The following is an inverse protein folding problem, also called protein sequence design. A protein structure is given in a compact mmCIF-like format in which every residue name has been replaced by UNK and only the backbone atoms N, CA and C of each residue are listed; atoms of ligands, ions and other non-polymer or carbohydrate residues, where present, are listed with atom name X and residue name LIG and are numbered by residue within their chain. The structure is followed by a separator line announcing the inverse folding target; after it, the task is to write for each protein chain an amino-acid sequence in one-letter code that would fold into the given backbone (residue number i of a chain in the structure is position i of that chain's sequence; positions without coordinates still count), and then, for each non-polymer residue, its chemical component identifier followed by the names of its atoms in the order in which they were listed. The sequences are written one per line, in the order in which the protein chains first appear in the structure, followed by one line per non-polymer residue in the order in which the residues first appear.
data_IF_738001672605
#
_entry.id   IF_738001672605
#
_cell.length_a   1.000
_cell.length_b   1.000
_cell.length_c   1.000
_cell.angle_alpha   90.00
_cell.angle_beta   90.00
_cell.angle_gamma   90.00
#
_symmetry.space_group_name_H-M   'P 1'
#
loop_
_entity.id
_entity.type
_entity.pdbx_description
1 polymer ?
#
# COMPACT_ATOMS: atom_id res chain seq x y z
N UNK A 1 18.92 -19.76 -5.89
CA UNK A 1 18.20 -20.25 -6.99
C UNK A 1 16.99 -19.06 -7.35
N UNK A 2 17.28 -18.19 -8.22
CA UNK A 2 16.02 -16.93 -8.42
C UNK A 2 15.42 -17.64 -9.52
N UNK A 3 13.75 -17.59 -8.93
CA UNK A 3 12.66 -18.08 -9.71
C UNK A 3 12.16 -16.62 -10.19
N UNK A 4 12.08 -16.35 -11.65
CA UNK A 4 11.28 -15.60 -12.86
C UNK A 4 9.66 -15.66 -12.05
N UNK A 5 9.11 -15.77 -10.96
CA UNK A 5 7.35 -15.86 -10.45
C UNK A 5 7.24 -14.75 -11.42
N UNK A 6 6.03 -15.62 -12.81
CA UNK A 6 4.67 -15.26 -13.44
C UNK A 6 3.85 -13.66 -12.62
N UNK A 7 3.54 -14.58 -11.20
CA UNK A 7 2.10 -14.41 -10.15
C UNK A 7 3.38 -13.75 -8.48
N UNK A 8 2.06 -13.34 -7.84
CA UNK A 8 2.47 -13.13 -6.62
C UNK A 8 1.03 -13.23 -5.72
N UNK A 9 2.04 -13.84 -3.98
CA UNK A 9 0.59 -13.96 -3.57
C UNK A 9 0.62 -12.55 -2.79
N UNK A 10 -0.69 -12.08 -2.16
CA UNK A 10 -0.67 -11.09 -1.26
C UNK A 10 0.17 -10.79 -0.03
N UNK A 11 0.59 -11.99 0.78
CA UNK A 11 1.49 -11.20 1.53
C UNK A 11 3.55 -11.08 0.80
N UNK A 12 3.73 -11.76 -0.28
CA UNK A 12 4.81 -10.99 -0.80
C UNK A 12 4.79 -9.60 -1.62
N UNK A 13 3.56 -9.19 -2.13
CA UNK A 13 3.21 -7.38 -2.54
C UNK A 13 3.46 -6.75 -1.19
N UNK A 14 2.72 -7.03 -0.09
CA UNK A 14 2.44 -6.24 0.99
C UNK A 14 4.36 -6.37 1.69
N UNK A 15 4.87 -6.93 1.85
CA UNK A 15 6.23 -6.87 1.95
C UNK A 15 7.35 -6.17 1.31
N UNK A 16 7.07 -6.71 -0.21
CA UNK A 16 7.86 -5.74 -1.55
C UNK A 16 7.42 -4.24 -1.33
N UNK A 17 6.07 -4.26 -1.03
CA UNK A 17 5.74 -2.55 -1.43
C UNK A 17 5.44 -1.69 -0.18
N UNK A 18 5.74 -2.18 1.23
CA UNK A 18 5.62 -2.00 2.43
C UNK A 18 4.45 -1.38 2.90
N UNK A 19 3.43 -1.45 1.97
CA UNK A 19 2.16 -1.01 2.21
C UNK A 19 1.34 -1.95 3.12
N UNK A 20 0.22 -1.51 3.77
CA UNK A 20 -0.60 -2.12 4.68
C UNK A 20 -1.73 -3.42 3.87
N UNK A 21 -2.38 -3.80 4.60
CA UNK A 21 -3.49 -4.68 3.34
C UNK A 21 -4.68 -4.16 3.58
N UNK A 22 -5.38 -2.45 4.45
CA UNK A 22 -6.00 -1.78 4.28
C UNK A 22 -5.51 -1.17 3.12
N UNK A 23 -4.44 -0.45 2.83
CA UNK A 23 -3.99 0.46 1.29
C UNK A 23 -4.21 -0.45 0.50
N UNK A 24 -3.92 -1.96 0.13
CA UNK A 24 -3.56 -2.48 -0.71
C UNK A 24 -5.34 -3.21 -1.17
N UNK A 25 -5.87 -3.20 0.12
CA UNK A 25 -7.53 -3.56 -0.17
C UNK A 25 -7.82 -2.22 -1.06
N UNK A 26 -7.77 -1.06 -0.64
CA UNK A 26 -8.45 0.33 -1.23
C UNK A 26 -7.91 0.88 -2.79
N UNK A 27 -6.99 0.19 -3.08
CA UNK A 27 -6.04 0.13 -4.33
C UNK A 27 -6.81 -0.69 -4.96
N UNK A 28 -7.06 -1.86 -4.43
CA UNK A 28 -8.01 -3.48 -5.21
C UNK A 28 -9.37 -2.78 -5.57
N UNK A 29 -9.86 -2.14 -4.35
CA UNK A 29 -11.84 -1.81 -4.83
C UNK A 29 -11.86 -0.73 -5.34
N UNK A 30 -10.82 0.46 -5.37
CA UNK A 30 -10.64 1.51 -6.28
C UNK A 30 -9.94 1.48 -8.11
N UNK A 31 -10.70 0.19 -8.65
CA UNK A 31 -9.88 -0.02 -9.96
C UNK A 31 -8.14 0.42 -10.27
N UNK A 32 -7.82 0.45 -9.05
CA UNK A 32 -6.14 1.14 -8.99
C UNK A 32 -5.19 -0.05 -9.25
N UNK A 33 -5.65 -1.38 -8.80
CA UNK A 33 -4.82 -2.69 -8.30
C UNK A 33 -5.75 -3.81 -9.13
N UNK A 34 -5.20 -4.62 -9.83
CA UNK A 34 -6.24 -5.74 -10.40
C UNK A 34 -5.78 -7.01 -9.41
N UNK A 35 -6.54 -7.15 -8.91
CA UNK A 35 -6.07 -8.43 -8.05
C UNK A 35 -6.87 -10.05 -8.82
N UNK A 36 -6.20 -11.18 -9.03
CA UNK A 36 -6.44 -12.16 -9.98
C UNK A 36 -6.91 -13.63 -8.98
N UNK A 37 -7.49 -14.52 -9.44
CA UNK A 37 -7.54 -15.75 -9.00
C UNK A 37 -7.15 -16.80 -9.87
N UNK A 38 -6.92 -18.21 -9.19
CA UNK A 38 -6.64 -19.27 -10.37
C UNK A 38 -7.75 -19.90 -10.50
N UNK A 39 -7.96 -20.33 -12.14
CA UNK A 39 -8.62 -20.94 -12.56
C UNK A 39 -8.25 -22.35 -12.91
N UNK A 40 -9.12 -23.34 -13.20
CA UNK A 40 -8.36 -24.29 -13.25
C UNK A 40 -9.96 -25.17 -14.21
N UNK A 41 -9.44 -25.67 -15.40
CA UNK A 41 -10.13 -26.60 -16.53
C UNK A 41 -11.42 -26.31 -16.29
N UNK A 42 -12.07 -25.15 -15.85
CA UNK A 42 -13.00 -24.39 -16.26
C UNK A 42 -13.59 -23.86 -17.23
N UNK A 43 -15.16 -24.40 -18.13
CA UNK A 43 -15.43 -23.97 -18.94
C UNK A 43 -15.78 -22.25 -18.76
N UNK A 44 -14.72 -21.47 -19.54
CA UNK A 44 -15.31 -19.75 -19.93
C UNK A 44 -15.36 -19.01 -20.74
N UNK A 45 -16.12 -18.45 -21.15
CA UNK A 45 -16.89 -17.61 -22.02
C UNK A 45 -15.85 -16.35 -22.05
N UNK A 46 -15.09 -15.74 -23.46
CA UNK A 46 -14.82 -14.89 -24.13
C UNK A 46 -15.62 -14.18 -24.91
N UNK A 47 -15.84 -13.02 -24.41
CA UNK A 47 -16.41 -12.02 -25.74
C UNK A 47 -16.30 -10.49 -25.70
N UNK A 48 -16.77 -9.64 -26.17
CA UNK A 48 -16.95 -8.28 -26.35
C UNK A 48 -18.36 -7.91 -26.28
N UNK A 49 -18.05 -6.15 -25.69
CA UNK A 49 -19.90 -5.98 -25.54
C UNK A 49 -19.65 -5.00 -27.03
N UNK A 50 -21.05 -5.15 -27.69
CA UNK A 50 -21.42 -5.02 -28.84
C UNK A 50 -22.98 -3.93 -28.77
N UNK A 51 -23.10 -2.64 -28.87
CA UNK A 51 -23.95 -1.85 -28.74
C UNK A 51 -25.28 -2.01 -29.95
N UNK A 52 -26.19 -2.06 -29.88
CA UNK A 52 -27.16 -2.11 -29.93
C UNK A 52 -28.05 -1.09 -31.19
N UNK A 53 -28.84 -1.15 -32.10
CA UNK A 53 -29.50 0.25 -32.53
C UNK A 53 -30.05 1.38 -31.63
N UNK A 54 -30.93 -0.15 -30.56
CA UNK A 54 -31.28 0.71 -29.06
C UNK A 54 -30.86 1.47 -28.13
N UNK A 55 -29.29 1.60 -28.05
CA UNK A 55 -28.06 1.73 -27.20
C UNK A 55 -27.94 0.53 -26.21
N UNK A 56 -28.73 -0.31 -26.61
CA UNK A 56 -28.19 -1.90 -25.20
C UNK A 56 -26.78 -2.23 -26.04
N UNK A 57 -26.54 -2.48 -24.78
CA UNK A 57 -25.33 -3.79 -25.13
C UNK A 57 -25.62 -5.00 -24.99
N UNK A 58 -25.33 -5.83 -25.94
CA UNK A 58 -25.23 -7.48 -25.76
C UNK A 58 -23.94 -7.78 -25.88
N UNK A 59 -23.93 -9.31 -25.27
CA UNK A 59 -22.36 -9.87 -25.18
C UNK A 59 -22.54 -10.28 -27.50
N UNK A 60 -21.04 -10.65 -27.38
CA UNK A 60 -20.73 -11.20 -28.52
C UNK A 60 -19.94 -12.32 -28.16
N UNK A 61 -20.07 -13.24 -28.12
CA UNK A 61 -18.85 -14.30 -27.71
C UNK A 61 -17.85 -14.87 -29.21
N UNK A 62 -16.77 -14.65 -28.67
CA UNK A 62 -16.36 -15.30 -29.40
C UNK A 62 -14.83 -16.71 -29.61
N UNK A 63 -15.13 -16.93 -27.89
CA UNK A 63 -14.55 -18.14 -27.67
C UNK A 63 -14.63 -18.80 -26.52
N UNK A 64 -14.90 -19.52 -26.35
CA UNK A 64 -15.58 -20.83 -25.52
C UNK A 64 -14.66 -22.20 -25.66
N UNK A 65 -14.02 -22.30 -24.33
CA UNK A 65 -13.16 -23.15 -24.00
C UNK A 65 -13.11 -23.45 -22.26
N UNK A 66 -12.45 -25.04 -21.99
CA UNK A 66 -11.48 -24.84 -20.76
C UNK A 66 -10.49 -24.01 -20.59
N UNK A 67 -10.75 -22.89 -19.00
CA UNK A 67 -9.73 -22.33 -19.09
C UNK A 67 -8.84 -22.74 -17.36
N UNK A 68 -7.00 -22.71 -17.60
CA UNK A 68 -6.71 -22.89 -16.88
C UNK A 68 -5.42 -21.31 -16.61
N UNK A 69 -5.11 -20.73 -15.44
CA UNK A 69 -4.81 -19.47 -15.96
C UNK A 69 -5.27 -18.62 -14.69
N UNK A 70 -4.65 -17.38 -14.63
CA UNK A 70 -5.23 -16.07 -13.79
C UNK A 70 -6.36 -15.34 -14.60
N UNK A 71 -7.16 -15.35 -13.98
CA UNK A 71 -8.38 -14.13 -14.42
C UNK A 71 -8.56 -12.85 -13.66
N UNK A 72 -8.54 -11.56 -13.60
CA UNK A 72 -8.69 -10.69 -12.79
C UNK A 72 -10.12 -10.87 -11.81
N UNK A 73 -10.72 -10.21 -10.83
CA UNK A 73 -11.57 -9.85 -10.36
C UNK A 73 -11.97 -8.49 -10.62
N UNK A 74 -13.46 -7.94 -10.28
CA UNK A 74 -13.86 -7.04 -10.41
C UNK A 74 -13.57 -6.22 -9.35
N UNK A 75 -13.64 -4.70 -9.14
CA UNK A 75 -13.65 -4.48 -7.70
C UNK A 75 -14.47 -4.77 -7.06
N UNK A 76 -16.05 -4.80 -7.54
CA UNK A 76 -16.72 -5.00 -6.52
C UNK A 76 -16.91 -6.41 -6.05
N UNK A 77 -16.76 -7.55 -6.36
CA UNK A 77 -15.83 -8.88 -6.25
C UNK A 77 -14.74 -8.66 -4.80
N UNK A 78 -13.93 -7.83 -5.00
CA UNK A 78 -13.18 -7.79 -4.21
C UNK A 78 -13.28 -7.21 -2.68
N UNK A 79 -13.93 -6.19 -2.78
CA UNK A 79 -15.19 -5.31 -1.52
C UNK A 79 -15.55 -6.78 -1.27
N UNK A 80 -16.53 -7.22 -1.89
CA UNK A 80 -17.54 -8.33 -1.63
C UNK A 80 -16.79 -9.56 -1.10
N UNK A 81 -15.53 -9.69 -1.54
CA UNK A 81 -14.24 -10.84 -0.68
C UNK A 81 -13.75 -10.18 0.39
N UNK A 82 -13.20 -9.03 0.88
CA UNK A 82 -12.79 -8.72 2.28
C UNK A 82 -13.86 -8.40 3.16
N UNK A 83 -14.84 -8.01 3.21
CA UNK A 83 -16.13 -7.66 3.70
C UNK A 83 -16.64 -9.39 4.06
N UNK A 84 -16.35 -9.90 3.57
CA UNK A 84 -17.15 -11.56 3.99
C UNK A 84 -16.37 -12.39 4.25
N UNK A 85 -15.13 -12.27 3.66
CA UNK A 85 -14.06 -13.69 3.48
C UNK A 85 -14.01 -14.35 2.44
N UNK A 86 -15.15 -14.44 1.94
CA UNK A 86 -15.73 -15.77 0.68
C UNK A 86 -16.72 -14.97 -0.22
N UNK A 87 -15.96 -15.50 -1.73
CA UNK A 87 -16.80 -15.01 -2.88
C UNK A 87 -17.40 -16.50 -3.69
N UNK A 88 -18.39 -16.63 -4.29
CA UNK A 88 -18.54 -17.28 -5.60
C UNK A 88 -18.53 -16.63 -6.76
N UNK A 89 -17.82 -16.54 -7.44
CA UNK A 89 -17.44 -15.74 -8.48
C UNK A 89 -17.33 -16.76 -10.23
N UNK A 90 -18.48 -16.19 -11.03
CA UNK A 90 -18.39 -16.45 -12.10
C UNK A 90 -17.85 -15.07 -13.19
N UNK A 91 -18.21 -14.27 -13.08
CA UNK A 91 -17.67 -13.35 -14.20
C UNK A 91 -15.95 -12.94 -13.94
N UNK A 92 -15.09 -12.73 -14.80
CA UNK A 92 -14.00 -12.34 -14.41
C UNK A 92 -13.43 -11.16 -15.69
N UNK A 93 -12.70 -10.47 -15.31
CA UNK A 93 -11.92 -9.56 -16.31
C UNK A 93 -10.48 -10.17 -17.14
N UNK A 94 -10.38 -9.66 -18.07
CA UNK A 94 -9.03 -10.29 -18.73
C UNK A 94 -8.54 -8.94 -19.48
N UNK A 95 -7.32 -9.10 -19.89
CA UNK A 95 -7.01 -7.60 -21.06
C UNK A 95 -7.52 -7.78 -22.20
N UNK A 96 -7.89 -9.42 -22.27
CA UNK A 96 -8.36 -10.23 -23.92
C UNK A 96 -9.21 -9.40 -24.25
N UNK A 97 -10.20 -9.72 -23.76
CA UNK A 97 -11.67 -9.52 -23.32
C UNK A 97 -12.63 -8.51 -23.02
N UNK A 98 -13.81 -7.78 -23.25
CA UNK A 98 -14.24 -6.90 -22.76
C UNK A 98 -15.19 -7.89 -21.17
N UNK A 99 -15.46 -9.37 -21.49
CA UNK A 99 -15.81 -9.77 -19.91
C UNK A 99 -15.29 -11.57 -20.43
N UNK A 100 -15.21 -12.20 -19.47
CA UNK A 100 -14.80 -13.36 -19.55
C UNK A 100 -15.77 -13.84 -18.47
N UNK A 101 -16.57 -14.91 -18.79
CA UNK A 101 -17.64 -15.77 -17.68
C UNK A 101 -17.59 -17.63 -18.10
N UNK A 102 -18.37 -17.73 -16.12
CA UNK A 102 -18.40 -18.83 -16.76
C UNK A 102 -19.48 -19.18 -17.49
N UNK A 103 -19.41 -20.22 -18.43
CA UNK A 103 -20.80 -20.68 -19.08
C UNK A 103 -21.16 -21.76 -19.22
N UNK A 104 -22.60 -22.46 -19.71
CA UNK A 104 -23.36 -23.85 -19.83
C UNK A 104 -23.70 -24.11 -17.95
N UNK A 105 -23.66 -24.98 -17.76
CA UNK A 105 -23.93 -25.29 -16.15
C UNK A 105 -22.47 -25.32 -15.12
N UNK A 106 -21.41 -24.72 -15.72
CA UNK A 106 -20.64 -24.39 -14.88
C UNK A 106 -20.55 -23.66 -13.69
N UNK A 107 -20.25 -24.74 -12.29
CA UNK A 107 -20.92 -24.07 -10.73
C UNK A 107 -19.59 -22.44 -10.94
N UNK A 108 -20.39 -21.56 -9.62
CA UNK A 108 -19.49 -20.03 -9.98
C UNK A 108 -17.99 -20.87 -9.09
N UNK A 109 -16.74 -20.32 -8.98
CA UNK A 109 -15.38 -20.44 -8.28
C UNK A 109 -15.56 -20.03 -7.30
N UNK A 110 -15.73 -20.65 -6.11
CA UNK A 110 -15.33 -20.65 -4.72
C UNK A 110 -13.89 -19.86 -4.39
N UNK A 111 -14.07 -18.40 -3.48
CA UNK A 111 -12.43 -17.88 -3.76
C UNK A 111 -12.29 -17.68 -2.19
N UNK A 112 -11.21 -17.54 -1.55
CA UNK A 112 -10.98 -17.10 -0.41
C UNK A 112 -9.80 -15.86 -0.34
N UNK A 113 -10.08 -14.86 0.42
CA UNK A 113 -8.84 -14.44 0.55
C UNK A 113 -7.26 -14.48 0.47
N UNK A 114 -6.94 -15.80 0.76
CA UNK A 114 -5.81 -16.92 0.66
C UNK A 114 -5.79 -16.89 -1.06
N UNK A 115 -6.49 -17.25 -1.68
CA UNK A 115 -6.61 -17.33 -3.16
C UNK A 115 -5.95 -16.17 -3.72
N UNK A 116 -5.70 -15.39 -3.62
CA UNK A 116 -5.56 -14.07 -3.82
C UNK A 116 -3.98 -14.03 -4.36
N UNK A 117 -4.11 -12.81 -6.36
CA UNK A 117 -2.60 -13.12 -6.53
C UNK A 117 -3.14 -11.86 -7.06
N UNK A 118 -1.18 -11.28 -7.53
CA UNK A 118 -1.30 -10.27 -8.07
C UNK A 118 -0.08 -10.76 -9.15
N UNK A 119 -0.77 -10.61 -10.78
CA UNK A 119 0.65 -10.85 -11.46
C UNK A 119 1.55 -9.99 -11.77
N UNK A 120 2.71 -10.58 -12.34
CA UNK A 120 3.45 -9.66 -12.46
C UNK A 120 3.60 -8.19 -13.50
N UNK A 121 2.55 -8.59 -14.60
CA UNK A 121 2.49 -7.52 -15.11
C UNK A 121 1.68 -6.65 -14.54
N UNK A 122 0.98 -6.61 -13.76
CA UNK A 122 -0.22 -5.94 -13.06
C UNK A 122 0.73 -5.09 -11.99
N UNK A 123 1.68 -6.05 -11.39
CA UNK A 123 2.90 -5.71 -10.26
C UNK A 123 3.70 -4.37 -11.46
N UNK A 124 4.61 -4.80 -12.57
CA UNK A 124 5.43 -4.01 -13.10
C UNK A 124 4.26 -3.01 -13.47
N UNK A 125 3.18 -2.51 -13.88
CA UNK A 125 2.48 -2.00 -14.21
C UNK A 125 2.42 -1.04 -13.20
N UNK A 126 1.99 -1.00 -12.13
CA UNK A 126 1.39 -0.21 -10.85
C UNK A 126 3.12 0.52 -10.48
N UNK A 127 3.89 -0.40 -10.44
CA UNK A 127 5.05 0.00 -9.84
C UNK A 127 5.64 1.14 -10.70
N UNK A 128 5.50 0.65 -11.96
CA UNK A 128 5.48 2.04 -13.10
C UNK A 128 5.24 3.69 -12.97
N UNK A 129 3.51 3.16 -12.35
CA UNK A 129 3.09 4.47 -12.35
C UNK A 129 3.05 4.91 -11.15
N UNK A 130 3.42 4.39 -9.88
CA UNK A 130 3.90 5.07 -8.62
C UNK A 130 4.73 5.49 -8.45
N UNK A 131 5.76 5.47 -9.79
CA UNK A 131 7.14 5.41 -9.59
C UNK A 131 8.15 4.95 -8.29
N UNK A 132 7.35 3.67 -8.69
CA UNK A 132 8.22 2.63 -7.73
C UNK A 132 9.46 1.89 -8.05
N UNK A 133 10.73 2.19 -7.46
CA UNK A 133 11.94 1.44 -7.96
C UNK A 133 12.03 0.27 -7.01
N UNK A 134 12.11 -1.01 -7.74
CA UNK A 134 12.39 -1.97 -7.19
C UNK A 134 14.27 -2.49 -6.90
N UNK A 135 14.73 -1.98 -6.25
CA UNK A 135 15.89 -2.00 -6.32
C UNK A 135 16.70 -0.93 -5.48
N UNK A 136 17.00 -0.35 -4.38
CA UNK A 136 17.93 0.29 -3.68
C UNK A 136 18.51 1.76 -3.99
N UNK A 137 16.98 2.57 -3.80
CA UNK A 137 16.89 4.03 -3.05
C UNK A 137 15.24 4.13 -2.56
N UNK A 138 15.31 4.42 -1.27
CA UNK A 138 13.94 4.97 -1.08
C UNK A 138 14.45 6.41 -1.46
N UNK A 139 13.67 6.86 -2.21
CA UNK A 139 12.46 8.11 -2.65
C UNK A 139 11.96 7.73 -1.52
N UNK A 140 12.00 8.15 -0.29
CA UNK A 140 11.95 9.07 0.51
C UNK A 140 10.82 10.48 0.06
N UNK A 141 9.59 10.04 -0.15
CA UNK A 141 8.81 10.67 0.84
C UNK A 141 9.27 10.50 2.16
N UNK A 142 9.66 11.47 2.97
CA UNK A 142 9.86 11.78 4.35
C UNK A 142 8.57 12.00 4.88
N UNK A 143 7.50 11.02 4.87
CA UNK A 143 6.18 11.09 5.45
C UNK A 143 6.42 11.46 7.40
N UNK A 144 6.60 12.53 7.79
CA UNK A 144 6.67 13.19 8.80
C UNK A 144 4.84 12.84 9.55
N UNK A 145 4.26 12.33 9.95
CA UNK A 145 3.01 12.47 10.72
C UNK A 145 2.75 12.42 11.96
N UNK A 146 2.21 13.22 12.35
CA UNK A 146 2.32 13.96 14.26
C UNK A 146 0.28 13.54 14.27
N UNK A 147 0.11 12.81 15.75
CA UNK A 147 -1.01 13.09 16.10
C UNK A 147 -1.23 15.34 16.47
N UNK A 148 -2.10 15.40 16.84
CA UNK A 148 -2.50 16.97 16.63
C UNK A 148 -1.81 17.31 18.06
N UNK A 149 -1.58 16.31 19.24
CA UNK A 149 -0.58 16.10 20.74
C UNK A 149 0.93 15.69 20.48
N UNK A 150 0.91 15.02 18.90
CA UNK A 150 2.49 15.09 18.66
C UNK A 150 2.76 13.59 19.69
N UNK A 151 2.07 13.31 20.32
CA UNK A 151 2.17 11.93 21.33
C UNK A 151 2.38 10.78 20.23
N UNK A 152 1.72 10.85 19.76
CA UNK A 152 1.57 9.63 18.51
C UNK A 152 2.59 10.02 17.08
N UNK A 153 3.98 9.82 16.83
CA UNK A 153 4.70 10.33 15.60
C UNK A 153 5.11 8.96 14.57
N UNK A 154 4.99 9.31 13.55
CA UNK A 154 5.27 8.27 12.16
C UNK A 154 6.68 8.92 11.48
N UNK A 155 7.59 8.53 11.63
CA UNK A 155 8.90 8.99 10.82
C UNK A 155 9.70 8.42 10.05
N UNK A 156 9.70 8.35 8.70
CA UNK A 156 10.59 7.15 8.14
C UNK A 156 10.62 6.07 8.32
N UNK A 157 9.29 5.24 8.60
CA UNK A 157 8.67 4.26 8.58
C UNK A 157 8.54 3.42 10.28
N UNK A 158 9.53 4.72 11.16
CA UNK A 158 9.34 4.01 12.57
C UNK A 158 8.23 4.98 13.28
N UNK A 159 7.49 4.08 14.50
CA UNK A 159 6.20 4.69 14.78
C UNK A 159 7.57 5.02 16.44
N UNK A 160 6.66 6.08 17.19
CA UNK A 160 6.74 6.88 18.15
C UNK A 160 6.02 7.07 19.47
N UNK A 161 5.80 6.16 20.30
CA UNK A 161 4.69 6.85 21.44
C UNK A 161 5.69 7.68 22.62
N UNK A 162 5.63 9.15 22.38
CA UNK A 162 6.05 10.04 23.21
C UNK A 162 5.33 10.92 24.42
N UNK A 163 6.38 10.75 25.09
CA UNK A 163 5.99 11.71 26.74
C UNK A 163 5.69 13.16 25.94
N UNK A 164 5.02 13.55 27.30
CA UNK A 164 4.85 15.33 27.06
C UNK A 164 6.03 16.25 25.99
N UNK A 165 6.75 16.34 26.90
CA UNK A 165 8.40 16.86 26.95
C UNK A 165 8.72 16.13 25.38
N UNK A 166 8.95 15.11 24.97
CA UNK A 166 9.17 14.44 24.04
C UNK A 166 8.27 15.05 22.83
N UNK A 167 7.03 15.52 23.15
CA UNK A 167 5.82 15.78 22.20
C UNK A 167 6.42 16.78 21.46
N UNK A 168 6.49 17.89 22.52
CA UNK A 168 6.98 19.12 22.38
C UNK A 168 8.10 19.79 21.82
N UNK A 169 8.99 18.77 22.48
CA UNK A 169 10.61 18.98 21.18
C UNK A 169 10.37 18.56 19.98
N UNK A 170 9.60 17.55 19.82
CA UNK A 170 9.39 17.27 18.04
C UNK A 170 8.64 18.00 17.31
N UNK A 171 7.24 18.58 18.13
CA UNK A 171 6.39 19.48 17.66
C UNK A 171 7.42 20.92 17.22
N UNK A 172 8.48 21.40 18.00
CA UNK A 172 9.28 22.50 18.02
C UNK A 172 10.12 22.68 16.42
N UNK A 173 10.94 21.48 16.58
CA UNK A 173 11.93 20.84 15.69
C UNK A 173 11.14 20.61 14.33
N UNK A 174 9.86 20.18 14.16
CA UNK A 174 8.54 20.22 13.00
C UNK A 174 8.23 21.50 12.83
N UNK A 175 7.83 22.30 13.27
CA UNK A 175 7.78 23.69 13.03
C UNK A 175 8.66 24.49 12.06
N UNK A 176 9.82 24.44 13.14
CA UNK A 176 11.50 24.56 12.55
C UNK A 176 11.37 24.61 11.37
N UNK A 177 11.45 23.00 10.71
CA UNK A 177 11.26 22.66 9.27
C UNK A 177 10.48 22.71 8.32
N UNK A 178 9.52 23.15 8.75
CA UNK A 178 7.86 23.60 8.09
C UNK A 178 8.64 24.94 7.69
N UNK A 179 9.09 25.85 8.37
CA UNK A 179 9.78 27.68 8.03
C UNK A 179 11.12 27.06 7.51
N UNK A 180 11.44 26.29 7.40
CA UNK A 180 12.84 26.16 6.27
C UNK A 180 14.00 26.16 7.49
N UNK A 181 13.94 26.42 8.86
CA UNK A 181 14.99 26.66 9.50
C UNK A 181 15.54 25.59 10.06
N UNK A 182 15.63 24.26 9.78
CA UNK A 182 14.99 22.98 10.50
C UNK A 182 16.54 22.60 11.48
N UNK A 183 17.69 23.20 11.15
CA UNK A 183 18.47 23.08 12.55
C UNK A 183 18.17 24.26 13.82
N UNK A 184 18.34 23.86 14.70
CA UNK A 184 17.56 24.22 16.06
C UNK A 184 18.67 24.01 17.20
N UNK A 185 18.99 24.66 18.26
CA UNK A 185 19.60 24.85 19.22
C UNK A 185 18.74 23.77 20.20
N UNK A 186 19.64 22.91 20.48
CA UNK A 186 18.95 21.93 21.33
C UNK A 186 18.39 21.94 22.55
N UNK A 187 19.58 23.00 23.16
CA UNK A 187 19.45 23.94 24.60
C UNK A 187 18.32 24.26 24.81
N UNK A 188 18.13 25.38 23.45
CA UNK A 188 16.99 26.02 23.13
C UNK A 188 16.02 25.71 23.72
N UNK A 189 15.64 24.50 22.46
CA UNK A 189 14.23 23.45 22.57
C UNK A 189 13.87 23.01 23.94
N UNK A 190 14.82 22.04 24.18
CA UNK A 190 14.80 21.43 25.34
C UNK A 190 14.24 22.61 27.14
N UNK A 191 14.83 23.97 27.11
CA UNK A 191 14.35 24.84 28.04
C UNK A 191 13.40 25.03 27.52
N UNK A 192 12.75 25.34 26.08
CA UNK A 192 11.16 25.81 25.68
C UNK A 192 10.33 24.81 25.77
N UNK A 193 10.27 23.32 25.51
CA UNK A 193 9.72 22.42 26.18
C UNK A 193 9.94 21.92 27.53
N UNK A 194 10.17 22.74 28.60
CA UNK A 194 10.12 22.59 30.08
C UNK A 194 11.05 21.17 30.55
N UNK A 195 12.01 20.64 29.29
CA UNK A 195 12.58 19.23 30.46
C UNK A 195 13.74 19.53 31.24
N UNK A 196 13.86 19.15 32.28
CA UNK A 196 14.87 19.25 32.92
C UNK A 196 15.94 18.65 33.01
N UNK A 197 16.13 17.96 31.63
CA UNK A 197 17.56 17.19 31.35
C UNK A 197 17.83 18.73 30.32
N UNK A 198 19.72 18.88 30.13
CA UNK A 198 19.89 19.63 29.21
C UNK A 198 20.32 18.50 27.95
N UNK A 199 20.11 17.08 27.88
CA UNK A 199 20.62 16.32 26.75
C UNK A 199 19.83 15.63 26.48
N UNK A 200 19.82 16.14 24.66
CA UNK A 200 18.91 15.69 23.79
C UNK A 200 18.36 13.91 24.00
N UNK A 201 19.52 13.23 24.52
CA UNK A 201 19.65 11.76 24.28
C UNK A 201 18.83 11.21 25.70
N UNK A 202 19.23 12.01 26.67
CA UNK A 202 18.45 11.94 28.17
C UNK A 202 16.90 11.89 28.12
N UNK A 203 16.63 12.70 27.18
CA UNK A 203 15.10 12.95 27.05
C UNK A 203 14.68 11.94 25.96
N UNK A 204 15.08 11.66 25.34
CA UNK A 204 14.31 10.37 24.26
C UNK A 204 15.05 9.42 24.78
N UNK A 205 15.89 8.73 25.81
CA UNK A 205 16.63 7.54 26.07
C UNK A 205 15.56 6.37 26.23
N UNK A 206 14.33 6.57 26.40
CA UNK A 206 12.97 5.28 26.93
C UNK A 206 12.64 5.21 25.16
N UNK A 207 12.96 5.88 24.52
CA UNK A 207 12.76 5.99 22.31
C UNK A 207 13.65 4.68 22.16
N UNK A 208 12.99 3.50 22.13
CA UNK A 208 14.05 2.59 20.58
C UNK A 208 14.39 3.57 19.29
N UNK A 209 15.43 3.65 18.95
CA UNK A 209 15.59 3.89 17.55
C UNK A 209 15.26 5.56 17.60
N UNK A 210 15.60 6.26 18.41
CA UNK A 210 15.02 8.09 18.40
C UNK A 210 15.62 8.86 17.54
N UNK A 211 17.20 8.39 17.02
CA UNK A 211 18.01 9.00 16.15
C UNK A 211 17.38 8.50 14.58
N UNK A 212 16.14 8.19 14.39
CA UNK A 212 15.64 7.97 13.21
C UNK A 212 14.39 8.98 12.91
N UNK A 213 14.25 9.53 14.08
CA UNK A 213 13.33 10.53 14.88
C UNK A 213 14.04 12.13 14.73
N UNK A 214 14.95 12.21 15.36
CA UNK A 214 16.23 13.64 15.22
C UNK A 214 17.37 13.22 14.81
N UNK A 215 17.70 14.21 14.55
CA UNK A 215 19.54 14.23 13.69
C UNK A 215 20.08 15.18 14.14
N UNK A 216 21.44 14.91 14.49
CA UNK A 216 22.47 15.91 15.83
C UNK A 216 23.19 15.82 14.64
N UNK A 217 23.80 17.75 14.55
CA UNK A 217 25.08 17.94 14.03
C UNK A 217 26.25 17.43 14.73
N UNK A 218 26.34 16.74 15.97
CA UNK A 218 27.39 16.98 17.04
C UNK A 218 28.00 18.49 17.26
N UNK A 219 27.14 19.64 17.01
CA UNK A 219 27.65 20.90 17.66
C UNK A 219 26.01 21.70 18.54
N UNK A 220 25.33 20.67 18.97
CA UNK A 220 24.32 21.23 19.49
C UNK A 220 23.47 21.31 18.86
N UNK A 221 23.24 21.32 17.39
CA UNK A 221 21.87 21.44 16.46
C UNK A 221 21.88 20.23 16.31
N UNK A 222 20.08 20.23 16.51
CA UNK A 222 18.92 19.40 16.26
C UNK A 222 18.03 19.59 15.36
N UNK A 223 17.41 18.60 14.14
CA UNK A 223 16.62 18.66 13.31
C UNK A 223 15.74 17.62 13.40
N UNK A 224 14.23 17.41 12.81
CA UNK A 224 14.04 16.56 12.41
C UNK A 224 14.52 15.22 11.44
N UNK A 225 14.52 14.48 11.62
CA UNK A 225 14.86 13.44 10.15
C UNK A 225 13.59 13.37 9.44
N UNK A 226 13.81 14.22 8.72
CA UNK A 226 12.40 14.48 7.59
C UNK A 226 13.32 14.81 6.20
N UNK A 227 14.64 14.35 5.97
CA UNK A 227 15.07 14.44 4.48
C UNK A 227 14.93 13.36 3.82
#
# INVERSE_FOLDING_TARGET
MHIDKLYFTLPEVLERWRISETDLVYLAENDKLRLSVRVFGEPVEFGDYEEGQDGGRFRVPWEQKPFSGLLDLHACDVFQLFRCGELHVSEFRTPRADYASLYGEAKPVFVMIGDLLLRREERDRFELQSGFSSGGSAMEESTFIASADYQEVRCNGYRFRLGPIQAQVVRALHEAAQRGEAWQSGKAILSAAGSKSLRMADVFKSQKDWRQLIRSDRRGGYRLNID
#
